data_IF_473914655842
#
_entry.id   IF_473914655842
#
_cell.length_a   1.000
_cell.length_b   1.000
_cell.length_c   1.000
_cell.angle_alpha   90.00
_cell.angle_beta   90.00
_cell.angle_gamma   90.00
#
_symmetry.space_group_name_H-M   'P 1'
#
loop_
_entity.id
_entity.type
_entity.pdbx_description
1 polymer ?
#
# COMPACT_ATOMS: atom_id res chain seq x y z
N UNK A 1 1.90 38.36 -6.57
CA UNK A 1 1.68 37.00 -7.94
C UNK A 1 0.54 35.80 -7.68
N UNK A 2 -0.58 35.63 -7.76
CA UNK A 2 -0.83 34.99 -7.43
C UNK A 2 -0.67 34.05 -8.08
N UNK A 3 -0.32 32.85 -7.42
CA UNK A 3 -0.38 31.48 -7.37
C UNK A 3 -1.41 30.66 -8.36
N UNK A 4 -1.40 29.98 -9.55
CA UNK A 4 -2.61 29.66 -9.95
C UNK A 4 -1.98 28.10 -10.10
N UNK A 5 -2.68 26.93 -9.84
CA UNK A 5 -2.82 25.47 -9.30
C UNK A 5 -2.94 25.05 -11.67
N UNK A 6 -1.84 24.20 -11.96
CA UNK A 6 -1.86 23.47 -13.22
C UNK A 6 -3.05 22.62 -13.23
N UNK A 7 -3.75 22.48 -13.88
CA UNK A 7 -5.07 21.58 -14.04
C UNK A 7 -4.97 21.32 -15.42
N UNK A 8 -4.46 19.92 -15.97
CA UNK A 8 -4.84 19.64 -17.45
C UNK A 8 -5.73 18.41 -16.60
N UNK A 9 -7.00 18.48 -18.11
CA UNK A 9 -8.03 17.34 -18.14
C UNK A 9 -8.07 16.76 -19.72
N UNK A 10 -8.32 16.01 -19.66
CA UNK A 10 -8.21 15.18 -21.53
C UNK A 10 -8.79 14.05 -21.23
N UNK A 11 -9.60 14.19 -22.22
CA UNK A 11 -10.95 13.16 -22.25
C UNK A 11 -10.77 12.64 -23.89
N UNK A 12 -10.66 11.63 -23.79
CA UNK A 12 -10.69 10.58 -25.06
C UNK A 12 -11.88 10.72 -25.93
N UNK A 13 -11.61 10.63 -27.22
CA UNK A 13 -12.43 10.16 -28.41
C UNK A 13 -13.26 8.85 -28.45
N UNK A 14 -14.58 8.58 -28.73
CA UNK A 14 -14.59 7.21 -28.83
C UNK A 14 -14.31 6.59 -30.14
N UNK A 15 -14.54 5.81 -29.42
CA UNK A 15 -14.40 4.83 -31.46
C UNK A 15 -15.42 5.11 -32.22
N UNK A 16 -15.43 5.69 -33.05
CA UNK A 16 -15.98 6.22 -34.46
C UNK A 16 -16.67 5.42 -35.52
N UNK A 17 -16.39 3.90 -35.20
CA UNK A 17 -16.45 2.73 -36.57
C UNK A 17 -17.39 1.63 -35.25
N UNK A 18 -17.82 0.78 -36.46
CA UNK A 18 -18.32 -0.47 -35.16
C UNK A 18 -17.42 -1.21 -35.12
N UNK A 19 -17.08 -1.40 -33.93
CA UNK A 19 -16.10 -2.19 -33.36
C UNK A 19 -14.78 -1.82 -33.26
N UNK A 20 -15.11 -0.28 -33.55
CA UNK A 20 -13.03 0.71 -33.48
C UNK A 20 -13.16 0.42 -32.61
N UNK A 21 -12.24 0.78 -32.02
CA UNK A 21 -11.22 0.83 -30.77
C UNK A 21 -11.17 2.71 -30.44
N UNK A 22 -11.26 3.05 -28.96
CA UNK A 22 -10.82 4.16 -28.82
C UNK A 22 -9.47 4.52 -28.94
N UNK A 23 -9.01 5.74 -28.90
CA UNK A 23 -7.85 5.84 -28.78
C UNK A 23 -7.39 6.20 -27.77
N UNK A 24 -5.71 5.82 -27.09
CA UNK A 24 -5.28 6.41 -25.69
C UNK A 24 -5.43 8.03 -25.74
N UNK A 25 -5.56 8.21 -24.31
CA UNK A 25 -5.64 9.61 -23.97
C UNK A 25 -4.04 9.49 -23.15
N UNK A 26 -3.80 11.24 -23.06
CA UNK A 26 -2.17 11.56 -22.03
C UNK A 26 -3.15 12.76 -21.04
N UNK A 27 -2.89 12.93 -20.11
CA UNK A 27 -3.21 13.84 -19.34
C UNK A 27 -1.33 14.38 -18.87
N UNK A 28 -0.62 14.84 -18.94
CA UNK A 28 0.62 15.06 -18.65
C UNK A 28 0.54 16.90 -18.09
N UNK A 29 0.31 16.71 -16.70
CA UNK A 29 1.05 18.36 -16.40
C UNK A 29 2.70 18.14 -15.63
N UNK A 30 3.15 18.23 -17.30
CA UNK A 30 5.21 18.37 -16.81
C UNK A 30 5.38 19.23 -16.20
N UNK A 31 6.68 18.26 -15.43
CA UNK A 31 7.79 19.22 -14.94
C UNK A 31 8.00 20.24 -14.90
N UNK A 32 7.87 21.42 -14.13
CA UNK A 32 8.57 22.88 -13.93
C UNK A 32 7.59 23.97 -14.37
N UNK A 33 6.58 24.20 -13.06
CA UNK A 33 6.05 26.10 -12.50
C UNK A 33 7.38 26.14 -11.87
N UNK A 34 8.64 27.29 -12.65
CA UNK A 34 8.96 27.44 -11.31
C UNK A 34 8.69 28.66 -10.03
N UNK A 35 8.67 27.74 -8.78
CA UNK A 35 8.98 28.47 -7.68
C UNK A 35 7.42 29.06 -7.24
N UNK A 36 6.27 29.28 -7.90
CA UNK A 36 5.21 29.47 -6.97
C UNK A 36 4.04 28.66 -7.07
N UNK A 37 3.92 28.01 -7.49
CA UNK A 37 2.33 26.79 -7.75
C UNK A 37 3.08 25.89 -6.40
N UNK A 38 1.81 25.77 -5.50
CA UNK A 38 1.75 24.95 -4.42
C UNK A 38 0.99 23.50 -5.44
N UNK A 39 0.46 22.99 -5.87
CA UNK A 39 -0.36 22.02 -6.71
C UNK A 39 -0.63 22.02 -8.24
N UNK A 40 -0.58 20.60 -8.43
CA UNK A 40 -0.38 20.16 -10.03
C UNK A 40 -1.88 19.00 -9.77
N UNK A 41 -2.49 19.05 -11.08
CA UNK A 41 -3.60 17.89 -10.94
C UNK A 41 -3.64 17.34 -12.78
N UNK A 42 -3.23 16.25 -12.69
CA UNK A 42 -3.73 15.83 -14.65
C UNK A 42 -5.16 14.71 -14.25
N UNK A 43 -5.66 14.62 -15.00
CA UNK A 43 -7.15 14.15 -15.57
C UNK A 43 -7.03 13.43 -16.64
N UNK A 44 -6.84 12.13 -16.89
CA UNK A 44 -7.39 11.71 -18.08
C UNK A 44 -8.40 10.29 -17.87
N UNK A 45 -9.10 10.37 -19.01
CA UNK A 45 -10.05 9.57 -19.58
C UNK A 45 -10.41 9.42 -20.71
N UNK A 46 -10.09 7.77 -20.82
CA UNK A 46 -9.73 7.05 -22.14
C UNK A 46 -11.38 7.05 -22.76
N UNK A 47 -11.41 7.03 -24.01
CA UNK A 47 -12.83 6.92 -24.86
C UNK A 47 -13.31 5.39 -25.08
N UNK A 48 -14.76 5.49 -25.07
CA UNK A 48 -15.28 4.10 -24.73
C UNK A 48 -15.18 3.45 -26.35
N UNK A 49 -15.27 2.12 -26.70
CA UNK A 49 -14.77 1.46 -27.53
C UNK A 49 -16.39 1.47 -28.54
N UNK A 50 -15.84 1.36 -29.90
CA UNK A 50 -16.87 1.81 -30.64
C UNK A 50 -18.07 0.04 -30.45
N UNK A 51 -19.78 0.49 -30.51
CA UNK A 51 -20.20 -0.89 -30.39
C UNK A 51 -19.85 -1.57 -31.75
N UNK A 52 -20.24 -2.46 -31.53
CA UNK A 52 -20.06 -3.62 -32.61
C UNK A 52 -21.89 -3.36 -33.83
N UNK A 53 -21.53 -3.76 -34.96
CA UNK A 53 -22.10 -3.79 -35.38
C UNK A 53 -23.28 -5.07 -35.42
N UNK A 54 -24.13 -4.72 -35.25
CA UNK A 54 -25.39 -5.80 -35.07
C UNK A 54 -25.47 -5.87 -36.91
N UNK A 55 -25.19 -7.08 -37.69
CA UNK A 55 -25.66 -7.46 -38.42
C UNK A 55 -26.86 -7.67 -38.82
N UNK A 56 -28.01 -7.16 -38.60
CA UNK A 56 -29.52 -6.98 -38.08
C UNK A 56 -29.74 -6.85 -39.67
N UNK A 57 -30.60 -8.18 -39.91
CA UNK A 57 -31.31 -8.69 -40.55
C UNK A 57 -31.99 -7.95 -41.97
N UNK A 58 -31.94 -9.09 -42.60
CA UNK A 58 -32.56 -9.05 -44.42
C UNK A 58 -33.40 -7.33 -44.38
N UNK A 59 -33.04 -5.81 -44.38
CA UNK A 59 -34.51 -5.59 -44.82
C UNK A 59 -34.61 -6.52 -46.01
N UNK A 60 -36.08 -5.95 -45.90
CA UNK A 60 -36.79 -7.25 -46.96
C UNK A 60 -36.60 -6.04 -48.42
N UNK A 61 -35.56 -6.08 -49.00
CA UNK A 61 -35.49 -5.73 -50.07
C UNK A 61 -36.49 -6.47 -51.45
N UNK A 62 -36.93 -6.18 -52.10
CA UNK A 62 -37.59 -7.20 -53.15
C UNK A 62 -36.99 -7.38 -54.71
N UNK A 63 -35.86 -6.49 -54.33
CA UNK A 63 -34.27 -6.77 -55.57
C UNK A 63 -33.31 -6.18 -54.76
N UNK A 64 -32.33 -7.33 -54.99
CA UNK A 64 -31.04 -8.18 -54.99
C UNK A 64 -30.75 -6.51 -53.99
N UNK A 65 -30.75 -6.92 -52.53
CA UNK A 65 -29.77 -6.09 -51.40
C UNK A 65 -27.78 -6.71 -51.34
N UNK A 66 -27.27 -6.08 -51.33
CA UNK A 66 -25.91 -6.36 -51.27
C UNK A 66 -25.91 -7.36 -49.95
N UNK A 67 -25.05 -8.03 -49.83
CA UNK A 67 -24.99 -8.69 -48.02
C UNK A 67 -25.09 -8.19 -47.16
N UNK A 68 -25.63 -7.80 -45.90
CA UNK A 68 -25.62 -7.20 -44.79
C UNK A 68 -24.42 -7.50 -44.51
N UNK A 69 -23.57 -6.08 -43.60
CA UNK A 69 -22.11 -6.36 -43.24
C UNK A 69 -21.85 -7.51 -42.41
N UNK A 70 -21.28 -8.67 -41.99
CA UNK A 70 -21.14 -9.02 -40.62
C UNK A 70 -21.10 -8.34 -39.28
N UNK A 71 -21.73 -9.76 -38.77
CA UNK A 71 -21.83 -9.22 -37.29
C UNK A 71 -20.00 -9.02 -36.49
N UNK A 72 -19.98 -7.24 -36.09
CA UNK A 72 -18.47 -7.44 -35.49
C UNK A 72 -18.46 -7.17 -33.80
N UNK A 73 -17.21 -8.02 -33.72
CA UNK A 73 -16.66 -7.84 -32.13
C UNK A 73 -17.51 -6.57 -31.48
N UNK A 74 -17.35 -6.13 -30.08
CA UNK A 74 -16.82 -4.67 -29.59
C UNK A 74 -16.02 -3.67 -29.77
N UNK A 75 -15.70 -2.86 -30.21
CA UNK A 75 -14.34 -1.87 -30.14
C UNK A 75 -13.46 -1.96 -28.74
N UNK A 76 -12.39 -2.27 -28.50
CA UNK A 76 -11.60 -1.95 -26.97
C UNK A 76 -11.89 -0.35 -26.91
N UNK A 77 -11.94 -0.28 -24.86
CA UNK A 77 -11.96 0.93 -24.84
C UNK A 77 -10.81 1.51 -25.06
N UNK A 78 -10.79 3.04 -24.71
CA UNK A 78 -9.25 3.21 -24.93
C UNK A 78 -8.31 3.38 -23.81
N UNK A 79 -6.87 3.55 -23.78
CA UNK A 79 -5.98 3.57 -22.33
C UNK A 79 -6.27 5.23 -22.28
N UNK A 80 -6.22 5.40 -20.57
CA UNK A 80 -5.81 6.41 -20.26
C UNK A 80 -4.60 6.47 -19.55
N UNK A 81 -3.84 7.79 -19.68
CA UNK A 81 -2.76 7.99 -18.99
C UNK A 81 -2.64 9.32 -18.11
N UNK A 82 -2.66 9.51 -16.60
CA UNK A 82 -2.67 10.62 -15.90
C UNK A 82 -1.09 10.72 -15.33
N UNK A 83 -0.62 12.07 -15.71
CA UNK A 83 0.83 11.83 -14.66
C UNK A 83 0.52 13.48 -13.94
N UNK A 84 0.59 13.86 -13.03
CA UNK A 84 0.86 15.31 -12.07
C UNK A 84 2.60 15.02 -11.71
N UNK A 85 3.11 15.92 -11.77
CA UNK A 85 4.65 16.20 -10.60
C UNK A 85 4.35 17.21 -10.56
N UNK A 86 4.52 17.99 -9.24
CA UNK A 86 4.85 19.21 -8.15
C UNK A 86 6.47 19.12 -7.63
N UNK A 87 7.30 20.15 -7.86
CA UNK A 87 8.24 20.55 -6.94
C UNK A 87 8.30 21.71 -6.93
N UNK A 88 8.62 21.60 -5.21
CA UNK A 88 8.94 23.41 -5.14
C UNK A 88 9.42 23.49 -3.69
N UNK A 89 10.71 24.66 -3.81
CA UNK A 89 11.67 24.63 -2.81
C UNK A 89 11.44 25.50 -1.57
N UNK A 90 10.17 25.88 -1.69
CA UNK A 90 9.65 26.52 -0.31
C UNK A 90 9.01 25.43 0.77
N UNK A 91 8.92 25.69 1.47
CA UNK A 91 8.09 25.42 2.88
C UNK A 91 6.70 25.24 2.67
N UNK A 92 6.00 25.53 1.59
CA UNK A 92 4.53 26.27 1.67
C UNK A 92 4.21 24.12 1.04
N UNK A 93 3.04 23.79 0.72
CA UNK A 93 2.56 23.07 0.31
C UNK A 93 2.97 22.27 -1.13
N UNK A 94 3.09 20.91 -0.95
CA UNK A 94 3.39 20.67 -2.59
C UNK A 94 2.30 19.49 -2.27
N UNK A 95 1.38 19.84 -3.91
CA UNK A 95 0.31 18.68 -4.00
C UNK A 95 0.53 17.98 -5.78
N UNK A 96 0.69 16.77 -5.82
CA UNK A 96 0.22 16.25 -7.03
C UNK A 96 -0.69 15.00 -6.99
N UNK A 97 -1.76 15.17 -7.64
CA UNK A 97 -3.10 14.67 -8.19
C UNK A 97 -2.76 14.08 -9.68
N UNK A 98 -2.92 12.75 -9.45
CA UNK A 98 -2.75 12.19 -10.62
C UNK A 98 -4.19 10.98 -10.82
N UNK A 99 -5.65 11.54 -11.84
CA UNK A 99 -6.32 10.88 -11.75
C UNK A 99 -6.69 9.87 -13.73
N UNK A 100 -6.68 8.50 -13.61
CA UNK A 100 -6.96 8.34 -14.51
C UNK A 100 -8.26 7.38 -14.41
N UNK A 101 -9.19 7.31 -16.09
CA UNK A 101 -10.06 6.17 -16.29
C UNK A 101 -9.90 5.81 -17.22
N UNK A 102 -9.72 4.73 -17.63
CA UNK A 102 -9.83 3.67 -18.76
C UNK A 102 -11.21 4.07 -19.53
N UNK A 103 -11.29 3.75 -20.49
CA UNK A 103 -12.74 3.53 -21.58
C UNK A 103 -13.12 2.38 -21.00
N UNK A 104 -14.36 2.28 -21.35
CA UNK A 104 -15.30 1.43 -21.36
C UNK A 104 -15.14 0.39 -23.05
N UNK A 105 -15.03 -0.69 -22.80
CA UNK A 105 -15.16 -2.06 -23.71
C UNK A 105 -16.71 -1.29 -24.92
N UNK A 106 -16.79 -1.63 -26.06
CA UNK A 106 -17.61 -1.84 -26.72
C UNK A 106 -18.57 -3.20 -27.04
N UNK A 107 -19.74 -2.57 -26.89
CA UNK A 107 -20.66 -3.76 -26.75
C UNK A 107 -20.61 -4.84 -28.35
N UNK A 108 -20.53 -5.93 -28.59
CA UNK A 108 -20.58 -7.02 -29.67
C UNK A 108 -21.71 -6.97 -30.31
N UNK A 109 -21.26 -6.85 -31.78
CA UNK A 109 -22.70 -7.16 -32.07
C UNK A 109 -23.21 -8.80 -31.80
N UNK A 110 -24.36 -9.30 -32.93
CA UNK A 110 -24.85 -10.26 -32.49
C UNK A 110 -23.64 -11.89 -32.72
N UNK A 111 -23.82 -12.88 -31.98
CA UNK A 111 -22.97 -13.86 -31.87
C UNK A 111 -21.76 -13.25 -32.10
N UNK A 112 -21.44 -12.07 -31.57
CA UNK A 112 -19.77 -11.42 -30.93
C UNK A 112 -20.03 -10.89 -29.74
N UNK A 113 -18.34 -11.33 -29.07
CA UNK A 113 -17.34 -10.91 -27.95
C UNK A 113 -17.99 -9.21 -27.94
N UNK A 114 -18.05 -8.92 -26.53
CA UNK A 114 -17.88 -7.83 -26.25
C UNK A 114 -16.07 -7.14 -26.26
N UNK A 115 -16.29 -5.80 -26.47
CA UNK A 115 -14.68 -5.46 -26.75
C UNK A 115 -14.13 -5.07 -25.27
N UNK A 116 -12.50 -5.33 -25.21
CA UNK A 116 -12.08 -5.43 -23.85
C UNK A 116 -12.17 -3.41 -23.41
N UNK A 117 -12.29 -3.60 -21.53
CA UNK A 117 -12.01 -2.38 -21.09
C UNK A 117 -10.61 -1.55 -21.37
N UNK A 118 -10.70 -0.27 -21.76
CA UNK A 118 -9.20 0.15 -21.53
C UNK A 118 -8.23 0.06 -20.81
N UNK A 119 -6.69 0.53 -20.38
CA UNK A 119 -6.30 0.21 -19.53
C UNK A 119 -6.44 1.77 -18.45
N UNK A 120 -5.74 1.75 -16.79
CA UNK A 120 -5.61 2.96 -16.76
C UNK A 120 -4.52 3.27 -16.18
N UNK A 121 -3.68 4.39 -16.11
CA UNK A 121 -2.58 4.23 -15.50
C UNK A 121 -2.04 5.91 -14.98
N UNK A 122 -2.67 6.16 -13.52
CA UNK A 122 -2.32 7.00 -12.90
C UNK A 122 -0.65 7.23 -11.93
N UNK A 123 0.15 8.30 -12.07
CA UNK A 123 1.02 8.83 -11.63
C UNK A 123 1.08 9.90 -10.95
N UNK A 124 1.50 10.54 -9.61
CA UNK A 124 1.52 11.41 -8.83
C UNK A 124 2.82 11.38 -8.11
N UNK A 125 3.94 12.42 -8.39
CA UNK A 125 4.89 12.63 -7.60
C UNK A 125 5.02 14.26 -7.50
N UNK A 126 5.09 14.17 -5.67
CA UNK A 126 5.00 15.66 -5.35
C UNK A 126 6.50 15.42 -4.53
N UNK A 127 7.02 16.92 -4.27
CA UNK A 127 8.06 17.26 -3.83
C UNK A 127 8.23 18.53 -3.22
N UNK A 128 8.91 18.98 -1.98
CA UNK A 128 8.47 20.22 -1.35
C UNK A 128 9.76 20.23 -0.39
N UNK A 129 9.84 21.42 0.48
CA UNK A 129 10.75 21.44 2.13
C UNK A 129 9.24 21.43 3.18
N UNK A 130 8.29 22.01 3.15
CA UNK A 130 7.29 21.61 3.77
C UNK A 130 6.10 20.62 3.55
N UNK A 131 4.87 20.84 3.98
CA UNK A 131 4.08 19.00 3.93
C UNK A 131 3.57 18.68 2.37
N UNK A 132 3.80 17.89 2.16
CA UNK A 132 4.50 17.28 0.80
C UNK A 132 2.65 15.73 0.64
N UNK A 133 1.74 16.30 -0.06
CA UNK A 133 0.57 14.97 -0.32
C UNK A 133 1.13 14.71 -2.19
N UNK A 134 0.76 13.59 -2.50
CA UNK A 134 0.86 12.87 -3.44
C UNK A 134 -0.31 11.70 -4.12
N UNK A 135 -0.91 11.63 -4.68
CA UNK A 135 -2.47 11.10 -4.71
C UNK A 135 -2.68 9.89 -6.33
N UNK A 136 -2.30 9.61 -6.41
CA UNK A 136 -2.50 8.66 -7.76
C UNK A 136 -3.86 7.56 -7.76
N UNK A 137 -4.45 7.74 -8.68
CA UNK A 137 -5.76 6.84 -8.59
C UNK A 137 -6.43 6.73 -10.36
N UNK A 138 -6.06 5.36 -10.26
CA UNK A 138 -6.62 4.63 -11.87
C UNK A 138 -7.66 3.76 -11.59
N UNK A 139 -8.55 4.00 -12.99
CA UNK A 139 -9.30 2.88 -13.11
C UNK A 139 -9.34 2.52 -13.68
N UNK A 140 -9.34 1.49 -14.57
CA UNK A 140 -9.49 0.77 -15.51
C UNK A 140 -11.18 0.31 -16.22
N UNK A 141 -11.25 0.78 -17.34
CA UNK A 141 -12.91 0.34 -17.92
C UNK A 141 -13.37 -1.15 -18.01
N UNK A 142 -14.67 -1.18 -17.68
CA UNK A 142 -15.01 -2.40 -17.85
C UNK A 142 -15.06 -2.99 -19.16
N UNK A 143 -15.21 -4.12 -19.40
CA UNK A 143 -15.75 -4.80 -20.44
C UNK A 143 -16.91 -4.83 -21.29
N UNK A 144 -17.34 -5.06 -22.52
CA UNK A 144 -18.17 -4.50 -23.11
C UNK A 144 -19.42 -5.64 -22.79
N UNK A 145 -20.36 -5.51 -23.10
CA UNK A 145 -21.46 -6.85 -23.20
C UNK A 145 -21.38 -7.62 -24.59
N UNK A 146 -21.19 -8.85 -24.36
CA UNK A 146 -21.64 -9.89 -25.36
C UNK A 146 -22.95 -9.75 -26.31
N UNK A 147 -22.75 -9.86 -26.95
CA UNK A 147 -23.92 -9.71 -28.63
C UNK A 147 -25.00 -10.75 -28.13
N UNK A 148 -26.17 -10.55 -28.55
CA UNK A 148 -27.19 -11.66 -28.48
C UNK A 148 -26.71 -12.61 -29.65
N UNK A 149 -27.36 -13.98 -28.87
CA UNK A 149 -26.68 -15.26 -29.22
C UNK A 149 -25.62 -15.93 -29.06
N UNK A 150 -24.49 -15.00 -28.83
CA UNK A 150 -23.29 -15.85 -27.76
C UNK A 150 -23.10 -16.90 -27.16
N UNK A 151 -23.35 -18.16 -27.48
CA UNK A 151 -23.36 -19.18 -26.45
C UNK A 151 -21.55 -19.49 -26.50
N UNK A 152 -20.85 -18.83 -27.07
CA UNK A 152 -19.59 -19.07 -26.91
C UNK A 152 -19.21 -19.17 -25.22
N UNK A 153 -18.10 -20.64 -24.59
CA UNK A 153 -17.98 -20.52 -23.17
C UNK A 153 -16.95 -19.89 -22.99
N UNK A 154 -15.87 -19.22 -24.32
CA UNK A 154 -14.72 -18.43 -23.99
C UNK A 154 -14.07 -17.30 -25.69
N UNK A 155 -13.74 -16.59 -25.39
CA UNK A 155 -13.01 -15.39 -24.02
C UNK A 155 -14.11 -14.31 -24.55
N UNK A 156 -14.79 -13.89 -23.20
CA UNK A 156 -15.37 -12.79 -22.49
C UNK A 156 -14.87 -11.30 -22.69
N UNK A 157 -15.28 -10.59 -23.04
CA UNK A 157 -14.59 -8.96 -22.53
C UNK A 157 -14.02 -9.10 -21.33
N UNK A 158 -12.47 -9.18 -21.17
CA UNK A 158 -12.24 -8.87 -19.68
C UNK A 158 -12.00 -7.15 -19.79
N UNK A 159 -12.08 -7.16 -18.51
CA UNK A 159 -11.71 -5.19 -18.11
C UNK A 159 -10.59 -4.69 -18.21
N UNK A 160 -9.86 -3.71 -18.12
CA UNK A 160 -9.10 -3.11 -18.23
C UNK A 160 -7.93 -3.11 -16.86
N UNK A 161 -6.84 -3.35 -17.18
CA UNK A 161 -6.06 -3.28 -15.69
C UNK A 161 -5.80 -1.74 -15.56
N UNK A 162 -5.53 -1.64 -14.01
CA UNK A 162 -4.92 -0.79 -13.25
C UNK A 162 -4.07 -0.61 -12.46
N UNK A 163 -2.75 0.57 -12.64
CA UNK A 163 -2.19 1.22 -12.03
C UNK A 163 -1.73 1.95 -11.38
N UNK A 164 -1.45 2.37 -9.82
CA UNK A 164 -1.57 4.05 -9.21
C UNK A 164 -0.10 3.69 -8.89
N UNK A 165 0.62 5.18 -8.71
CA UNK A 165 2.01 5.35 -8.36
C UNK A 165 2.04 6.45 -7.97
N UNK A 166 2.21 6.66 -6.55
CA UNK A 166 2.24 7.90 -6.05
C UNK A 166 3.57 8.14 -5.27
N UNK A 167 4.54 9.00 -5.41
CA UNK A 167 5.40 9.29 -4.84
C UNK A 167 5.71 10.75 -3.84
N UNK A 168 5.57 10.76 -2.65
CA UNK A 168 5.92 12.02 -1.89
C UNK A 168 7.05 12.20 -1.46
N UNK A 169 8.47 13.32 -1.66
CA UNK A 169 9.57 13.52 -0.93
C UNK A 169 9.35 14.87 -0.40
N UNK A 170 9.28 15.00 1.28
CA UNK A 170 9.23 16.41 1.97
C UNK A 170 10.88 16.22 2.31
N UNK A 171 11.15 17.42 3.27
CA UNK A 171 12.08 18.06 3.49
C UNK A 171 11.58 18.00 5.39
N UNK A 172 10.41 18.67 5.46
CA UNK A 172 10.23 18.95 6.83
C UNK A 172 8.36 18.90 6.51
N UNK A 173 7.79 19.08 7.41
CA UNK A 173 6.45 18.96 8.04
C UNK A 173 5.80 17.21 7.51
N UNK A 174 4.63 17.02 7.31
CA UNK A 174 4.12 15.79 6.89
C UNK A 174 4.13 15.51 5.44
N UNK A 175 4.59 14.36 5.43
CA UNK A 175 4.44 13.78 4.26
C UNK A 175 3.72 12.50 3.83
N UNK A 176 2.97 12.90 2.79
CA UNK A 176 1.88 11.70 2.81
C UNK A 176 1.46 11.02 0.69
N UNK A 177 1.72 10.26 0.91
CA UNK A 177 1.85 9.62 -0.63
C UNK A 177 0.65 8.84 -0.31
N UNK A 178 -0.61 8.54 -1.21
CA UNK A 178 -1.54 7.64 -1.22
C UNK A 178 -1.87 7.19 -2.61
N UNK A 179 -1.67 5.76 -2.89
CA UNK A 179 -1.84 5.27 -4.46
C UNK A 179 -3.53 3.97 -4.09
N UNK A 180 -4.25 4.50 -5.90
CA UNK A 180 -5.55 3.38 -5.52
C UNK A 180 -5.27 3.38 -6.34
N UNK A 181 -5.58 1.65 -7.11
CA UNK A 181 -6.22 1.10 -8.44
C UNK A 181 -7.44 -0.01 -8.32
N UNK A 182 -7.90 0.90 -9.21
CA UNK A 182 -9.51 -0.36 -9.32
C UNK A 182 -9.40 -0.72 -11.15
N UNK A 183 -8.85 -2.60 -10.91
CA UNK A 183 -9.14 -3.12 -12.40
C UNK A 183 -10.98 -2.98 -12.68
N UNK A 184 -10.82 -3.49 -13.63
CA UNK A 184 -11.99 -3.32 -14.99
C UNK A 184 -13.15 -4.22 -14.62
N UNK A 185 -14.46 -4.16 -14.10
CA UNK A 185 -15.26 -4.77 -14.50
C UNK A 185 -15.32 -6.25 -15.50
N UNK A 186 -15.46 -7.51 -15.32
CA UNK A 186 -15.58 -7.75 -16.35
C UNK A 186 -16.48 -9.42 -15.77
N UNK A 187 -16.97 -9.75 -16.77
CA UNK A 187 -17.66 -11.75 -16.17
C UNK A 187 -16.69 -12.48 -15.99
N UNK A 188 -15.55 -12.38 -16.38
CA UNK A 188 -14.41 -13.66 -16.22
C UNK A 188 -13.64 -12.87 -15.53
N UNK A 189 -12.56 -13.92 -14.65
CA UNK A 189 -11.63 -13.37 -14.12
C UNK A 189 -10.35 -12.97 -14.94
N UNK A 190 -10.10 -11.83 -14.62
CA UNK A 190 -8.83 -11.51 -15.82
C UNK A 190 -8.36 -9.92 -15.46
N UNK A 191 -8.85 -8.97 -14.67
CA UNK A 191 -8.32 -7.52 -14.29
C UNK A 191 -7.66 -7.72 -13.44
N UNK A 192 -6.29 -6.96 -13.14
CA UNK A 192 -5.10 -6.88 -12.30
C UNK A 192 -5.21 -5.44 -12.20
N UNK A 193 -5.46 -5.32 -10.70
CA UNK A 193 -5.30 -3.82 -9.63
C UNK A 193 -3.63 -3.66 -8.91
N UNK A 194 -3.09 -2.64 -9.28
CA UNK A 194 -1.63 -2.28 -8.56
C UNK A 194 -1.88 -0.92 -8.24
N UNK A 195 -1.22 -0.97 -7.20
CA UNK A 195 -1.20 0.29 -6.55
C UNK A 195 0.43 -0.01 -5.70
N UNK A 196 1.39 1.02 -5.87
CA UNK A 196 2.25 1.65 -5.07
C UNK A 196 2.27 2.90 -4.66
N UNK A 197 3.02 3.47 -3.54
CA UNK A 197 3.01 4.68 -2.54
C UNK A 197 4.13 4.90 -2.34
N UNK A 198 4.63 5.56 -2.13
CA UNK A 198 6.52 5.53 -1.51
C UNK A 198 5.79 7.45 -0.98
N UNK A 199 6.55 7.23 0.74
CA UNK A 199 6.56 8.04 1.23
C UNK A 199 8.02 9.35 2.19
N UNK A 200 9.06 9.73 1.52
CA UNK A 200 9.94 10.14 2.27
C UNK A 200 10.12 11.54 3.02
N UNK A 201 10.51 11.11 4.35
CA UNK A 201 10.39 12.80 5.03
C UNK A 201 12.19 12.46 5.36
N UNK A 202 12.88 13.63 5.34
CA UNK A 202 13.87 14.27 6.00
C UNK A 202 13.63 14.50 7.81
N UNK A 203 12.62 14.99 8.04
CA UNK A 203 12.72 15.25 9.12
C UNK A 203 11.06 15.97 9.49
N UNK A 204 10.19 14.84 9.58
CA UNK A 204 8.87 14.77 9.93
C UNK A 204 7.88 13.77 9.39
N UNK A 205 6.43 13.91 9.49
CA UNK A 205 6.03 12.42 9.57
C UNK A 205 5.81 11.68 7.82
N UNK A 206 5.94 10.85 7.75
CA UNK A 206 5.85 9.95 6.34
C UNK A 206 4.94 9.13 6.69
N UNK A 207 3.67 9.01 5.89
CA UNK A 207 2.89 8.58 5.39
C UNK A 207 2.62 7.56 4.31
N UNK A 208 2.50 6.18 3.68
CA UNK A 208 2.03 5.67 2.42
C UNK A 208 0.96 4.86 3.09
N UNK A 209 0.37 4.92 1.59
CA UNK A 209 -1.39 4.24 1.72
C UNK A 209 -1.24 3.63 0.07
N UNK A 210 -1.32 1.96 0.40
CA UNK A 210 -1.50 1.55 -1.47
C UNK A 210 -2.75 0.80 -1.22
N UNK A 211 -3.68 0.92 -2.10
CA UNK A 211 -5.08 0.31 -2.61
C UNK A 211 -4.99 -0.31 -3.71
N UNK A 212 -5.74 -1.86 -3.60
CA UNK A 212 -5.62 -2.36 -5.02
C UNK A 212 -6.86 -3.13 -4.61
N UNK A 213 -8.17 -2.37 -4.95
CA UNK A 213 -9.21 -3.56 -4.89
C UNK A 213 -9.37 -4.27 -6.80
N UNK A 214 -9.61 -5.20 -6.68
CA UNK A 214 -10.31 -6.23 -7.82
C UNK A 214 -11.83 -6.13 -7.47
N UNK A 215 -12.56 -5.37 -8.90
CA UNK A 215 -13.48 -5.38 -8.80
C UNK A 215 -14.23 -7.29 -9.04
N UNK A 216 -15.68 -7.38 -8.70
CA UNK A 216 -16.13 -8.86 -8.93
C UNK A 216 -15.50 -9.45 -9.71
N UNK A 217 -14.08 -10.23 -9.82
CA UNK A 217 -13.47 -10.86 -11.10
C UNK A 217 -12.10 -10.63 -11.48
N UNK A 218 -11.78 -9.51 -10.49
CA UNK A 218 -10.07 -9.51 -10.97
C UNK A 218 -8.98 -10.74 -10.41
N UNK A 219 -7.92 -10.81 -11.17
CA UNK A 219 -6.84 -11.96 -10.74
C UNK A 219 -5.78 -11.03 -9.49
N UNK A 220 -5.93 -11.34 -8.58
CA UNK A 220 -4.15 -10.74 -7.64
C UNK A 220 -4.08 -9.21 -7.79
N UNK A 221 -4.75 -8.93 -7.30
CA UNK A 221 -4.67 -7.24 -6.63
C UNK A 221 -3.62 -6.99 -5.85
N UNK A 222 -2.76 -6.12 -5.91
CA UNK A 222 -1.31 -5.85 -5.27
C UNK A 222 -1.27 -4.60 -4.68
N UNK A 223 -0.62 -4.42 -3.77
CA UNK A 223 -0.77 -3.05 -2.66
C UNK A 223 0.85 -2.96 -2.27
N UNK A 224 1.79 -2.01 -2.63
CA UNK A 224 2.76 -1.80 -2.06
C UNK A 224 2.78 -0.54 -1.39
N UNK A 225 3.77 -0.32 -0.32
CA UNK A 225 3.88 1.18 0.41
C UNK A 225 5.39 0.99 0.90
N UNK A 226 5.87 2.21 0.64
CA UNK A 226 7.29 2.39 1.15
C UNK A 226 7.31 3.83 1.78
N UNK A 227 7.91 3.92 3.25
CA UNK A 227 7.65 5.09 4.22
C UNK A 227 9.72 5.03 4.43
N UNK A 228 9.66 6.48 4.37
CA UNK A 228 11.49 6.82 4.72
C UNK A 228 11.09 8.00 5.87
N UNK A 229 11.96 8.08 6.83
CA UNK A 229 12.11 9.24 7.93
C UNK A 229 11.30 10.00 8.18
N UNK A 230 10.70 9.92 9.05
CA UNK A 230 9.74 10.28 10.46
C UNK A 230 8.07 10.50 10.69
N UNK A 231 7.96 11.02 11.60
CA UNK A 231 7.03 10.18 12.99
C UNK A 231 5.47 10.19 12.09
N UNK A 232 4.78 9.04 12.16
CA UNK A 232 3.37 9.00 11.65
C UNK A 232 2.35 8.86 12.79
N UNK A 233 1.08 9.21 11.73
CA UNK A 233 -0.27 8.96 12.56
C UNK A 233 -1.15 8.37 12.26
N UNK A 234 -1.40 7.47 13.67
CA UNK A 234 -2.09 5.75 13.42
C UNK A 234 -3.75 5.37 13.07
N UNK A 235 -4.02 5.30 11.95
CA UNK A 235 -5.41 5.05 11.52
C UNK A 235 -5.87 4.24 10.66
N UNK A 236 -5.95 2.70 11.07
CA UNK A 236 -6.40 1.70 10.19
C UNK A 236 -7.54 2.01 9.10
N UNK A 237 -7.36 2.00 7.58
CA UNK A 237 -8.53 2.04 7.00
C UNK A 237 -9.53 1.26 6.99
N UNK A 238 -10.69 1.65 6.33
CA UNK A 238 -12.04 0.57 6.57
C UNK A 238 -11.97 -0.20 5.44
N UNK A 239 -11.84 -1.90 5.05
CA UNK A 239 -11.78 -2.19 3.80
C UNK A 239 -13.06 -2.79 3.57
N UNK A 240 -13.12 -2.53 2.18
CA UNK A 240 -14.35 -3.48 0.96
C UNK A 240 -13.83 -4.58 0.90
N UNK A 241 -14.67 -5.07 0.10
CA UNK A 241 -14.51 -6.72 -0.65
C UNK A 241 -13.21 -6.68 -1.56
N UNK A 242 -12.84 -7.85 -1.65
CA UNK A 242 -11.90 -7.90 -2.83
C UNK A 242 -10.52 -6.67 -2.77
N UNK A 243 -10.84 -5.98 -2.05
CA UNK A 243 -8.91 -5.18 -1.41
C UNK A 243 -8.55 -5.47 -0.88
N UNK A 244 -6.71 -5.02 -1.54
CA UNK A 244 -5.61 -5.26 -0.84
C UNK A 244 -5.08 -4.01 -0.25
N UNK A 245 -4.89 -3.89 1.03
CA UNK A 245 -4.32 -2.77 1.42
C UNK A 245 -2.72 -2.87 2.60
N UNK A 246 -2.28 -2.09 1.74
CA UNK A 246 -1.03 -1.92 2.73
C UNK A 246 -0.65 -0.51 3.52
N UNK A 247 -0.03 -0.11 4.61
CA UNK A 247 -0.26 0.89 4.93
C UNK A 247 1.28 0.92 5.95
N UNK A 248 1.67 1.85 5.28
CA UNK A 248 3.23 1.95 6.37
C UNK A 248 3.48 3.27 6.87
N UNK A 249 3.55 3.16 8.51
CA UNK A 249 4.08 4.59 8.52
C UNK A 249 5.28 4.15 9.71
N UNK A 250 6.10 5.44 9.29
CA UNK A 250 7.60 5.50 10.09
C UNK A 250 7.00 5.99 11.46
N UNK A 251 7.54 5.94 12.88
CA UNK A 251 7.46 6.59 13.72
C UNK A 251 8.69 6.71 14.19
N UNK A 252 9.42 8.00 14.21
CA UNK A 252 10.51 8.48 15.13
C UNK A 252 10.03 9.06 16.19
N UNK A 253 9.45 8.60 17.18
CA UNK A 253 9.27 9.31 18.53
C UNK A 253 10.61 9.48 19.52
N UNK A 254 11.65 10.14 19.88
CA UNK A 254 12.76 10.17 20.64
C UNK A 254 13.90 9.63 20.57
N UNK A 255 15.18 9.99 20.58
CA UNK A 255 16.23 9.30 20.57
C UNK A 255 16.84 8.50 21.19
N UNK A 256 15.94 8.87 22.26
CA UNK A 256 16.69 8.75 24.01
C UNK A 256 15.70 7.09 24.78
N UNK A 257 14.75 6.45 24.79
CA UNK A 257 14.22 5.30 25.21
C UNK A 257 12.93 4.40 24.45
N UNK A 258 13.57 3.81 23.88
CA UNK A 258 12.91 2.28 23.40
C UNK A 258 11.50 2.76 22.56
N UNK A 259 11.33 3.00 21.19
CA UNK A 259 10.35 3.76 21.05
C UNK A 259 10.45 2.71 19.87
N UNK A 260 9.12 2.60 19.31
CA UNK A 260 8.10 1.86 17.78
C UNK A 260 9.01 2.58 16.83
N UNK A 261 9.53 1.80 15.85
CA UNK A 261 10.24 2.58 14.96
C UNK A 261 9.27 2.81 13.91
N UNK A 262 8.08 1.88 13.51
CA UNK A 262 7.68 2.22 12.08
C UNK A 262 6.23 1.11 12.94
N UNK A 263 4.86 1.40 12.22
CA UNK A 263 4.04 0.98 12.32
C UNK A 263 3.30 0.89 10.96
N UNK A 264 2.57 -0.09 10.73
CA UNK A 264 1.76 -0.86 9.72
C UNK A 264 0.39 -1.41 9.74
N UNK A 265 0.16 -1.29 8.73
CA UNK A 265 -1.41 -2.50 8.49
C UNK A 265 -1.43 -3.30 7.25
N UNK A 266 -1.92 -4.48 7.50
CA UNK A 266 -1.66 -5.22 5.61
C UNK A 266 -3.27 -5.84 6.20
N UNK A 267 -3.96 -5.94 4.95
CA UNK A 267 -4.62 -6.55 4.74
C UNK A 267 -5.19 -7.04 3.16
N UNK A 268 -6.09 -7.90 2.93
CA UNK A 268 -7.53 -8.28 2.06
C UNK A 268 -8.59 -9.19 2.19
N UNK A 269 -9.52 -8.13 1.45
CA UNK A 269 -11.12 -8.87 1.37
C UNK A 269 -11.17 -9.98 0.17
N UNK A 270 -11.94 -10.48 0.25
CA UNK A 270 -12.50 -11.29 -0.91
C UNK A 270 -14.30 -11.45 -1.17
N UNK A 271 -14.36 -11.13 -2.77
CA UNK A 271 -15.15 -11.02 -3.46
C UNK A 271 -15.74 -12.33 -3.80
N UNK A 272 -15.21 -13.76 -3.46
CA UNK A 272 -15.54 -14.92 -3.63
C UNK A 272 -14.82 -15.12 -5.01
N UNK A 273 -14.83 -16.66 -5.49
CA UNK A 273 -14.76 -16.96 -6.51
C UNK A 273 -14.56 -18.69 -6.74
N UNK A 274 -14.28 -19.00 -7.94
CA UNK A 274 -14.41 -20.21 -8.58
C UNK A 274 -12.76 -20.84 -8.76
N UNK A 275 -11.72 -20.06 -8.34
CA UNK A 275 -10.60 -20.10 -8.78
C UNK A 275 -9.54 -19.80 -7.48
N UNK A 276 -8.98 -20.22 -7.56
CA UNK A 276 -8.00 -19.96 -6.33
C UNK A 276 -7.23 -18.31 -7.29
N UNK A 277 -7.45 -17.31 -5.36
CA UNK A 277 -6.91 -15.92 -5.88
C UNK A 277 -5.61 -15.44 -4.82
N UNK A 278 -4.52 -14.75 -5.16
CA UNK A 278 -3.72 -14.69 -4.44
C UNK A 278 -3.39 -13.18 -4.22
N UNK A 279 -3.43 -12.50 -3.16
CA UNK A 279 -3.42 -11.06 -2.41
C UNK A 279 -2.29 -11.07 -1.59
N UNK A 280 -1.61 -9.91 -2.51
CA UNK A 280 0.08 -9.57 -1.82
C UNK A 280 -0.28 -8.31 -1.58
N UNK A 281 0.70 -8.18 -0.40
CA UNK A 281 1.34 -6.71 0.55
C UNK A 281 2.30 -6.87 0.52
N UNK A 282 3.05 -5.37 0.47
CA UNK A 282 4.21 -5.19 0.57
C UNK A 282 4.46 -3.91 1.53
N UNK A 283 4.95 -3.91 2.51
CA UNK A 283 5.54 -2.58 3.87
C UNK A 283 7.24 -2.66 3.48
N UNK A 284 7.49 -1.21 3.14
CA UNK A 284 8.79 -0.90 3.34
C UNK A 284 9.08 0.12 4.46
N UNK A 285 10.09 0.18 5.10
CA UNK A 285 10.40 0.70 6.38
C UNK A 285 12.07 1.17 6.11
N UNK A 286 12.08 2.65 5.80
CA UNK A 286 13.62 3.20 5.65
C UNK A 286 13.71 4.10 6.38
N UNK A 287 14.74 3.10 7.32
CA UNK A 287 15.23 4.25 8.31
C UNK A 287 16.92 4.00 8.69
N UNK A 288 17.13 5.61 9.31
CA UNK A 288 18.58 5.41 9.78
C UNK A 288 18.78 5.06 11.36
N UNK A 289 19.77 4.17 11.84
CA UNK A 289 20.55 3.74 13.10
C UNK A 289 21.43 4.85 13.48
N UNK A 290 21.37 5.04 14.59
CA UNK A 290 22.08 6.54 15.36
C UNK A 290 23.70 5.95 15.40
N UNK A 291 23.74 4.58 15.56
CA UNK A 291 25.00 3.91 16.75
C UNK A 291 25.04 2.67 15.31
N UNK A 292 27.09 2.86 15.04
CA UNK A 292 27.47 1.82 14.51
C UNK A 292 27.72 0.22 15.61
N UNK A 293 26.94 -0.06 16.38
CA UNK A 293 26.36 -1.03 17.32
C UNK A 293 25.14 -1.51 16.70
N UNK A 294 25.03 -3.07 16.63
CA UNK A 294 23.74 -4.02 16.66
C UNK A 294 22.66 -3.42 17.45
N UNK A 295 21.54 -3.08 16.52
CA UNK A 295 20.15 -2.63 17.65
C UNK A 295 19.58 -4.48 17.38
N UNK A 296 18.98 -4.41 18.50
CA UNK A 296 17.70 -5.74 17.87
C UNK A 296 16.07 -5.34 17.11
N UNK A 297 15.89 -6.38 16.12
CA UNK A 297 14.70 -5.61 16.08
C UNK A 297 13.46 -6.62 16.43
N UNK A 298 12.60 -6.02 17.37
CA UNK A 298 11.23 -7.15 17.11
C UNK A 298 10.20 -6.44 16.18
N UNK A 299 9.36 -7.58 15.52
CA UNK A 299 7.82 -7.25 14.92
C UNK A 299 6.69 -7.64 16.56
N UNK A 300 5.89 -6.59 16.50
CA UNK A 300 5.14 -6.99 17.57
C UNK A 300 3.56 -6.96 16.60
N UNK A 301 2.77 -8.01 16.77
CA UNK A 301 1.58 -7.55 16.25
C UNK A 301 0.59 -7.10 17.53
N UNK A 302 0.31 -6.11 16.53
CA UNK A 302 -0.61 -5.04 17.98
C UNK A 302 -2.75 -5.58 17.21
N UNK A 303 -2.69 -5.98 16.42
CA UNK A 303 -4.36 -6.40 16.25
C UNK A 303 -4.08 -7.10 14.85
N UNK A 304 -5.39 -7.82 14.92
CA UNK A 304 -6.08 -8.64 13.42
C UNK A 304 -7.35 -8.64 13.78
N UNK A 305 -7.54 -8.66 12.35
CA UNK A 305 -9.48 -8.87 12.28
C UNK A 305 -9.56 -10.09 11.04
N UNK A 306 -10.97 -10.96 10.90
CA UNK A 306 -10.97 -11.78 9.89
C UNK A 306 -12.26 -12.13 10.19
N UNK A 307 -12.74 -11.94 8.87
CA UNK A 307 -14.39 -12.54 8.41
C UNK A 307 -14.37 -14.11 7.87
N UNK A 308 -15.49 -14.65 8.05
CA UNK A 308 -15.14 -15.63 7.44
C UNK A 308 -14.21 -16.74 7.99
N UNK A 309 -13.10 -17.75 6.77
CA UNK A 309 -12.59 -18.42 6.60
C UNK A 309 -11.31 -17.86 6.79
N UNK A 310 -11.30 -16.28 6.52
CA UNK A 310 -9.80 -15.47 7.09
C UNK A 310 -9.43 -15.88 5.32
N UNK A 311 -8.45 -16.96 5.18
CA UNK A 311 -7.81 -17.44 4.56
C UNK A 311 -7.12 -18.98 4.28
N UNK A 312 -7.11 -19.54 2.64
CA UNK A 312 -6.71 -20.93 2.74
C UNK A 312 -5.54 -21.34 3.01
N UNK A 313 -4.29 -20.08 2.84
CA UNK A 313 -3.33 -20.04 3.31
C UNK A 313 -2.50 -18.49 3.60
N UNK A 314 -1.29 -18.32 3.82
CA UNK A 314 -0.90 -17.11 4.37
C UNK A 314 0.78 -17.35 4.27
N UNK A 315 1.53 -16.72 4.00
CA UNK A 315 2.95 -16.57 3.46
C UNK A 315 2.90 -14.95 4.79
N UNK A 316 3.88 -15.21 5.44
CA UNK A 316 4.42 -13.61 5.77
C UNK A 316 5.76 -13.73 5.94
N UNK A 317 6.75 -12.44 5.57
CA UNK A 317 8.20 -12.71 5.23
C UNK A 317 8.35 -11.28 5.99
N UNK A 318 9.80 -11.07 6.80
CA UNK A 318 10.33 -9.93 6.60
C UNK A 318 11.87 -9.68 6.25
N UNK A 319 12.22 -9.45 5.44
CA UNK A 319 13.62 -9.14 5.02
C UNK A 319 14.26 -7.88 5.29
N UNK A 320 15.76 -8.13 5.58
CA UNK A 320 16.95 -7.06 5.50
C UNK A 320 16.86 -6.79 3.92
N UNK A 321 16.03 -5.30 3.06
CA UNK A 321 16.70 -5.31 1.62
C UNK A 321 18.51 -5.04 2.02
N UNK A 322 19.08 -4.27 2.56
CA UNK A 322 20.16 -3.95 2.63
C UNK A 322 21.38 -5.01 2.24
N UNK A 323 21.24 -6.34 3.19
CA UNK A 323 22.01 -7.05 3.11
C UNK A 323 21.12 -8.35 2.38
N UNK A 324 20.17 -8.24 2.04
CA UNK A 324 19.24 -9.54 1.54
C UNK A 324 19.12 -10.91 2.19
N UNK A 325 19.09 -10.31 3.66
CA UNK A 325 18.96 -11.66 4.40
C UNK A 325 17.21 -11.50 4.99
N UNK A 326 16.55 -12.91 5.40
CA UNK A 326 15.58 -13.60 5.67
C UNK A 326 15.48 -13.34 7.05
N UNK A 327 14.89 -12.18 7.83
CA UNK A 327 14.74 -11.83 8.68
C UNK A 327 13.72 -13.16 9.87
N UNK A 328 12.77 -13.13 9.30
CA UNK A 328 11.39 -13.85 9.33
C UNK A 328 10.77 -14.41 8.18
N UNK A 329 10.38 -15.78 8.09
CA UNK A 329 9.58 -16.48 7.44
C UNK A 329 8.53 -17.74 7.78
N UNK A 330 7.29 -17.21 7.44
CA UNK A 330 6.16 -18.18 8.26
C UNK A 330 5.52 -18.71 6.97
N UNK A 331 4.37 -19.69 7.33
CA UNK A 331 3.87 -19.98 6.54
C UNK A 331 2.72 -20.50 6.98
N UNK A 332 1.31 -20.28 7.00
CA UNK A 332 0.01 -20.79 7.24
C UNK A 332 -0.63 -20.98 6.26
N UNK A 333 -1.50 -22.62 6.91
CA UNK A 333 -2.08 -23.59 6.08
C UNK A 333 -4.07 -22.87 6.24
N UNK A 334 -4.19 -21.86 7.23
CA UNK A 334 -5.19 -21.60 7.80
C UNK A 334 -5.23 -20.78 8.71
N UNK A 335 -6.35 -19.74 8.67
CA UNK A 335 -6.55 -19.01 10.21
C UNK A 335 -6.36 -19.66 11.27
N UNK A 336 -6.50 -20.66 11.80
CA UNK A 336 -6.75 -21.47 13.06
C UNK A 336 -5.06 -21.68 13.21
N UNK A 337 -4.65 -22.06 12.21
CA UNK A 337 -2.80 -21.86 12.87
C UNK A 337 -1.88 -21.08 12.77
N UNK A 338 -2.66 -19.53 11.96
CA UNK A 338 -2.12 -18.76 12.08
C UNK A 338 -2.50 -17.47 13.01
N UNK A 339 -3.33 -18.16 14.17
CA UNK A 339 -4.09 -17.40 15.27
C UNK A 339 -3.33 -17.24 16.35
N UNK A 340 -2.29 -17.61 17.02
CA UNK A 340 -1.57 -17.77 17.84
C UNK A 340 -0.44 -16.68 17.10
N UNK A 341 0.48 -16.71 16.16
CA UNK A 341 0.78 -15.83 15.73
C UNK A 341 0.55 -14.54 15.90
N UNK A 342 -0.69 -14.41 14.91
CA UNK A 342 -0.93 -12.94 14.56
C UNK A 342 -2.09 -12.52 16.12
N UNK A 343 -2.06 -12.95 17.42
CA UNK A 343 -2.75 -12.38 18.73
C UNK A 343 -1.96 -11.18 19.09
N UNK A 344 -2.96 -10.30 19.27
CA UNK A 344 -2.58 -9.01 19.96
C UNK A 344 -1.57 -9.19 21.63
N UNK A 345 -0.23 -8.54 21.33
CA UNK A 345 0.85 -8.52 22.46
C UNK A 345 1.75 -9.73 21.87
N UNK A 346 1.38 -10.60 21.02
CA UNK A 346 2.50 -11.33 20.70
C UNK A 346 3.84 -10.51 20.02
N UNK A 347 5.23 -10.87 20.12
CA UNK A 347 6.13 -10.29 19.26
C UNK A 347 7.41 -11.49 19.18
N UNK A 348 8.01 -10.99 17.76
CA UNK A 348 8.79 -11.78 17.40
C UNK A 348 9.85 -11.36 17.04
N UNK A 349 11.30 -11.74 17.86
CA UNK A 349 12.60 -11.05 17.62
C UNK A 349 13.20 -11.91 16.19
N UNK A 350 13.41 -10.33 15.29
CA UNK A 350 13.73 -10.27 14.01
C UNK A 350 15.13 -10.56 14.18
N UNK A 351 16.52 -10.18 15.05
CA UNK A 351 17.59 -10.88 15.48
C UNK A 351 17.98 -9.39 15.27
N UNK A 352 19.27 -9.25 14.89
CA UNK A 352 20.49 -8.01 15.07
C UNK A 352 20.61 -6.78 13.66
N UNK A 353 19.90 -5.76 13.51
CA UNK A 353 20.81 -4.76 12.28
C UNK A 353 21.82 -4.23 12.80
N UNK A 354 22.39 -3.56 11.79
CA UNK A 354 24.07 -3.73 11.34
C UNK A 354 24.13 -2.24 10.31
N UNK A 355 24.91 -1.34 10.66
CA UNK A 355 25.26 -0.34 9.92
C UNK A 355 23.98 0.81 9.91
N UNK A 356 24.14 2.22 9.36
CA UNK A 356 23.52 3.37 9.81
C UNK A 356 22.42 3.73 8.80
N UNK A 357 22.18 2.48 7.81
CA UNK A 357 20.98 2.50 6.89
C UNK A 357 20.43 1.28 7.02
N UNK A 358 18.97 1.04 7.34
CA UNK A 358 18.16 0.05 7.26
C UNK A 358 17.18 0.08 6.00
N UNK A 359 16.44 -0.76 5.63
CA UNK A 359 15.75 -0.90 4.66
C UNK A 359 14.95 -2.33 4.84
N UNK A 360 13.88 -2.14 5.89
CA UNK A 360 13.09 -3.72 6.09
C UNK A 360 11.62 -3.72 5.57
N UNK A 361 11.85 -5.01 4.63
CA UNK A 361 10.80 -5.55 3.75
C UNK A 361 9.68 -6.28 4.95
N UNK A 362 8.44 -5.89 4.99
CA UNK A 362 7.51 -6.74 5.57
C UNK A 362 6.70 -6.93 4.12
N UNK A 363 6.34 -8.51 3.80
CA UNK A 363 5.59 -8.87 2.73
C UNK A 363 4.12 -10.12 3.20
N UNK A 364 3.19 -9.78 3.29
CA UNK A 364 2.56 -11.13 3.14
C UNK A 364 1.57 -11.09 1.72
N UNK A 365 1.22 -12.39 1.72
CA UNK A 365 1.07 -13.12 0.77
C UNK A 365 -0.37 -14.03 1.15
N UNK A 366 -1.28 -14.16 0.24
CA UNK A 366 -2.61 -14.58 1.45
C UNK A 366 -2.80 -15.36 -0.07
N UNK A 367 -3.52 -17.06 -0.17
CA UNK A 367 -4.34 -17.17 -0.75
C UNK A 367 -5.42 -17.26 -0.31
N UNK A 368 -6.76 -17.45 -1.22
CA UNK A 368 -8.16 -17.62 -0.81
C UNK A 368 -8.62 -18.54 -2.09
N UNK A 369 -9.33 -19.37 -2.14
CA UNK A 369 -10.42 -20.64 -2.68
C UNK A 369 -11.23 -21.09 -2.44
N UNK A 370 -12.78 -20.61 -2.50
CA UNK A 370 -13.55 -21.58 -2.11
C UNK A 370 -14.45 -22.60 -3.40
N UNK A 371 -14.07 -23.79 -2.74
CA UNK A 371 -14.78 -25.15 -3.75
C UNK A 371 -16.19 -25.07 -4.17
N UNK A 372 -17.17 -24.88 -2.68
CA UNK A 372 -18.31 -24.21 -3.02
C UNK A 372 -19.16 -23.49 -3.39
N UNK A 373 -18.22 -22.48 -3.99
CA UNK A 373 -18.72 -21.31 -5.14
C UNK A 373 -19.14 -20.64 -4.18
N UNK A 374 -19.85 -19.94 -2.94
CA UNK A 374 -20.21 -19.38 -2.24
C UNK A 374 -19.30 -17.72 -1.88
N UNK A 375 -20.30 -16.65 -2.24
CA UNK A 375 -19.62 -15.61 -1.69
C UNK A 375 -19.72 -15.31 -0.44
N UNK A 376 -18.44 -15.99 0.31
CA UNK A 376 -18.50 -15.74 1.61
C UNK A 376 -17.59 -14.77 1.29
N UNK A 377 -18.14 -13.63 1.72
CA UNK A 377 -17.22 -12.00 2.33
C UNK A 377 -16.30 -12.76 3.54
N UNK A 378 -14.93 -13.38 2.65
CA UNK A 378 -13.80 -13.73 4.03
C UNK A 378 -13.21 -12.45 4.13
N UNK A 379 -11.99 -12.11 4.55
CA UNK A 379 -11.51 -11.08 5.08
C UNK A 379 -9.87 -11.45 6.01
N UNK A 380 -8.97 -11.02 5.78
CA UNK A 380 -7.81 -10.78 6.92
C UNK A 380 -7.22 -9.82 7.01
N UNK A 381 -7.12 -8.81 8.15
CA UNK A 381 -5.89 -8.30 8.62
C UNK A 381 -5.27 -8.44 9.13
N UNK A 382 -4.18 -7.21 9.83
CA UNK A 382 -3.48 -7.56 10.82
C UNK A 382 -2.94 -6.15 10.85
N UNK A 383 -2.11 -5.23 12.10
CA UNK A 383 -1.30 -4.38 12.34
C UNK A 383 -0.39 -4.78 13.15
N UNK A 384 0.65 -4.19 12.72
CA UNK A 384 2.18 -4.78 13.40
C UNK A 384 2.98 -3.43 13.52
N UNK A 385 3.96 -3.39 14.40
CA UNK A 385 4.84 -2.29 15.09
C UNK A 385 6.01 -3.00 14.89
N UNK A 386 7.20 -2.40 14.28
CA UNK A 386 8.88 -2.29 14.54
C UNK A 386 9.31 -1.96 15.40
N UNK A 387 9.97 -2.61 16.74
CA UNK A 387 10.19 -1.99 17.81
C UNK A 387 11.28 -2.48 18.07
N UNK A 388 12.83 -1.45 18.50
CA UNK A 388 13.43 -1.46 19.52
C UNK A 388 13.89 -1.80 20.81
N UNK A 389 13.85 -3.30 20.75
CA UNK A 389 13.38 -4.02 22.46
C UNK A 389 14.53 -3.39 23.50
N UNK A 390 13.48 -3.33 24.52
CA UNK A 390 14.66 -2.33 25.75
C UNK A 390 16.00 -3.59 25.73
N UNK A 391 17.49 -2.63 25.47
CA UNK A 391 18.33 -3.63 26.52
C UNK A 391 18.10 -4.00 27.64
N UNK A 392 17.87 -5.28 27.69
CA UNK A 392 17.92 -6.00 28.66
C UNK A 392 18.65 -5.64 30.03
N UNK A 393 18.26 -4.54 31.06
CA UNK A 393 18.75 -4.15 31.80
C UNK A 393 20.50 -4.86 32.32
N UNK A 394 21.49 -4.15 32.11
CA UNK A 394 22.65 -5.28 32.55
C UNK A 394 22.73 -5.58 34.12
N UNK A 395 22.59 -6.80 34.50
CA UNK A 395 22.45 -6.65 35.86
C UNK A 395 23.91 -6.70 36.25
N UNK A 396 24.05 -6.21 37.17
CA UNK A 396 25.27 -5.98 37.68
C UNK A 396 26.34 -7.08 37.73
N UNK A 397 27.05 -7.15 37.46
CA UNK A 397 27.70 -8.52 37.55
C UNK A 397 27.97 -9.02 38.94
N UNK A 398 28.16 -9.92 39.43
CA UNK A 398 27.82 -10.42 40.92
C UNK A 398 29.03 -9.60 42.06
N UNK A 399 30.18 -9.79 40.94
CA UNK A 399 31.83 -8.95 41.91
C UNK A 399 30.29 -7.31 41.92
N UNK A 400 29.77 -6.37 41.18
CA UNK A 400 29.41 -5.00 41.22
C UNK A 400 28.40 -5.33 42.50
N UNK A 401 28.09 -6.63 42.85
CA UNK A 401 27.00 -6.64 43.94
C UNK A 401 27.71 -6.48 45.26
N UNK A 402 28.78 -7.39 45.16
CA UNK A 402 29.59 -7.95 46.33
C UNK A 402 30.55 -6.35 46.68
N UNK A 403 30.77 -5.70 45.46
CA UNK A 403 31.57 -4.44 45.80
C UNK A 403 30.54 -3.10 46.46
N UNK A 404 29.04 -3.29 46.11
CA UNK A 404 28.17 -2.76 46.82
C UNK A 404 27.96 -3.03 48.20
N UNK A 405 28.13 -4.00 48.65
CA UNK A 405 27.59 -4.67 49.85
C UNK A 405 28.87 -4.66 50.25
N UNK A 406 29.69 -4.99 50.45
CA UNK A 406 31.36 -4.45 50.77
C UNK A 406 31.31 -2.92 51.70
N UNK A 407 31.23 -1.89 50.45
CA UNK A 407 31.42 -0.49 50.52
C UNK A 407 30.39 -0.21 51.76
N UNK A 408 28.59 -0.23 51.40
CA UNK A 408 27.60 -0.42 52.86
C UNK A 408 28.34 -0.91 54.19
N UNK A 409 29.26 -2.56 54.38
CA UNK A 409 29.26 -2.77 55.41
C UNK A 409 30.49 -1.36 55.96
N UNK A 410 31.76 -1.19 55.03
CA UNK A 410 32.80 -0.36 55.45
C UNK A 410 32.14 0.85 56.01
N UNK A 411 31.12 1.88 55.60
CA UNK A 411 30.30 2.85 55.65
C UNK A 411 29.96 3.08 57.46
N UNK A 412 28.68 1.42 57.35
CA UNK A 412 28.35 0.97 58.52
C UNK A 412 29.55 1.03 59.85
N UNK A 413 30.35 0.40 59.48
CA UNK A 413 31.50 0.09 60.71
C UNK A 413 32.13 1.48 60.59
N UNK A 414 32.61 2.68 59.98
CA UNK A 414 33.03 3.48 60.16
C UNK A 414 32.54 4.94 60.69
N UNK A 415 30.87 4.51 60.69
CA UNK A 415 30.14 5.75 61.61
C UNK A 415 29.51 4.84 62.82
N UNK A 416 29.83 3.85 62.76
CA UNK A 416 29.79 3.07 64.56
C UNK A 416 30.91 3.47 65.04
N UNK A 417 32.54 3.41 64.39
CA UNK A 417 33.10 3.96 65.14
C UNK A 417 33.57 5.55 65.90
N UNK A 418 32.73 5.88 65.32
CA UNK A 418 32.54 7.28 65.37
C UNK A 418 31.54 8.31 66.17
N UNK A 419 30.82 7.19 66.22
CA UNK A 419 29.71 7.29 67.04
C UNK A 419 29.84 7.11 68.73
N UNK A 420 31.08 6.39 68.84
CA UNK A 420 32.09 6.05 70.20
C UNK A 420 32.90 7.03 70.54
N UNK A 421 33.05 7.05 69.96
CA UNK A 421 34.25 8.95 70.13
C UNK A 421 33.63 10.13 71.20
N UNK A 422 32.14 10.26 70.47
CA UNK A 422 31.75 11.74 71.59
C UNK A 422 31.79 10.91 72.98
N UNK A 423 31.36 10.06 73.34
CA UNK A 423 31.19 9.79 74.84
C UNK A 423 32.62 10.61 76.05
N UNK A 424 32.79 11.66 75.55
CA UNK A 424 34.03 12.41 76.63
C UNK A 424 33.00 12.89 78.10
N UNK A 425 33.47 12.44 78.92
CA UNK A 425 32.79 12.93 80.75
C UNK A 425 32.97 14.62 80.60
N UNK A 426 32.06 15.11 80.81
CA UNK A 426 31.72 16.71 81.53
C UNK A 426 33.35 16.76 81.94
N UNK A 427 34.26 18.10 82.10
CA UNK A 427 34.91 18.10 82.75
C UNK A 427 34.64 19.28 83.65
N UNK A 428 34.52 18.75 84.98
CA UNK A 428 33.91 20.11 85.71
C UNK A 428 35.37 21.12 85.69
N UNK A 429 34.87 22.14 85.76
CA UNK A 429 34.99 23.52 85.59
C UNK A 429 35.50 23.97 87.18
N UNK A 430 36.66 24.59 87.71
CA UNK A 430 37.34 24.79 89.37
C UNK A 430 36.64 26.07 89.11
#
# INVERSE_FOLDING_TARGET
>A
MSARAGVVTVTGANGVTPGGAAPPVTADEGHLIPNTDPSNTAEATGGNGGAGGNGATTTRCLFHCPPAPPATAGGAGGAATATATTSISSTTQATATATSAGGAGGAGGSNKIGGVGGPASATATASGAGTVLSQATAHAGAGGEDGPGTTAIDPYAYGGAAHAYATAVGLTGNVQSNASAYGGWALVPGTAAFAQSEAKNSKGEALTTASAPADAGGISPSAMTSAGVGPGNTIPITLNSSQVVSDAILNLTSPTNHETIGEGAMSAAFSGGLLQQTYAGTAVFDFATTSATSETLDLNMLSNDAVGIGFNSLTLQVINLVDNTTLLSETFSSLTEAAPFFENGNSVTLGTVTGESQSIEIEFSLSYWDSAGITSNASFGFAYALVDPPVSAVVPEQATWAMLIMGFVGLGVASWRRSRGSNSPPRLAR
#
